data_IF_637005062384
#
_entry.id   IF_637005062384
#
_cell.length_a   1.000
_cell.length_b   1.000
_cell.length_c   1.000
_cell.angle_alpha   90.00
_cell.angle_beta   90.00
_cell.angle_gamma   90.00
#
_symmetry.space_group_name_H-M   'P 1'
#
loop_
_entity.id
_entity.type
_entity.pdbx_description
1 polymer ?
#
# COMPACT_ATOMS: atom_id res chain seq x y z
N UNK A 1 -45.37 3.20 -3.89
CA UNK A 1 -43.91 3.54 -3.48
C UNK A 1 -43.01 3.30 -3.66
N UNK A 2 -42.48 4.10 -4.90
CA UNK A 2 -41.32 3.91 -5.11
C UNK A 2 -39.79 4.06 -4.21
N UNK A 3 -39.53 3.26 -3.73
CA UNK A 3 -38.16 2.95 -3.31
C UNK A 3 -36.97 3.73 -3.63
N UNK A 4 -36.84 4.77 -3.77
CA UNK A 4 -35.62 5.36 -4.39
C UNK A 4 -34.01 5.02 -3.72
N UNK A 5 -33.47 4.17 -3.80
CA UNK A 5 -32.66 3.42 -2.91
C UNK A 5 -31.50 4.48 -3.51
N UNK A 6 -30.93 5.55 -1.97
CA UNK A 6 -30.04 6.23 -1.99
C UNK A 6 -28.78 5.53 -2.38
N UNK A 7 -27.92 5.52 -3.86
CA UNK A 7 -26.47 5.21 -4.16
C UNK A 7 -25.53 6.04 -3.32
N UNK A 8 -25.23 5.32 -2.23
CA UNK A 8 -24.30 5.76 -1.17
C UNK A 8 -22.88 5.88 -2.31
N UNK A 9 -22.78 7.17 -2.29
CA UNK A 9 -21.34 7.19 -2.82
C UNK A 9 -19.94 6.78 -2.10
N UNK A 10 -19.81 5.29 -2.24
CA UNK A 10 -18.93 4.79 -1.77
C UNK A 10 -17.61 4.88 -1.88
N UNK A 11 -17.03 6.15 -2.04
CA UNK A 11 -15.96 6.44 -2.07
C UNK A 11 -15.08 5.98 -0.84
N UNK A 12 -13.95 5.63 -1.47
CA UNK A 12 -12.51 4.51 -0.89
C UNK A 12 -11.25 5.77 -0.83
N UNK A 13 -10.98 5.64 0.26
CA UNK A 13 -9.21 6.44 -0.04
C UNK A 13 -8.34 5.52 0.14
N UNK A 14 -7.43 5.46 -0.44
CA UNK A 14 -6.23 4.92 -0.71
C UNK A 14 -5.49 5.22 0.51
N UNK A 15 -4.92 5.21 1.81
CA UNK A 15 -4.05 5.73 2.56
C UNK A 15 -2.83 5.14 2.64
N UNK A 16 -2.12 6.58 2.77
CA UNK A 16 -0.88 6.42 2.67
C UNK A 16 0.47 5.48 1.93
N UNK A 17 -0.07 5.58 0.77
CA UNK A 17 0.55 4.64 -0.48
C UNK A 17 2.37 5.55 -0.25
N UNK A 18 3.44 4.57 0.03
CA UNK A 18 4.69 5.24 -0.86
C UNK A 18 5.65 3.99 -0.90
N UNK A 19 6.32 4.78 -1.78
CA UNK A 19 7.19 3.97 -3.22
C UNK A 19 8.52 3.60 -2.67
N UNK A 20 9.42 2.87 -2.13
CA UNK A 20 10.74 2.45 -1.92
C UNK A 20 11.56 1.99 -3.12
N UNK A 21 12.45 2.96 -3.39
CA UNK A 21 13.47 2.28 -4.90
C UNK A 21 14.49 1.86 -4.68
N UNK A 22 15.18 0.42 -4.90
CA UNK A 22 16.35 -0.31 -4.50
C UNK A 22 17.44 -0.34 -5.24
N UNK A 23 18.25 0.90 -5.93
CA UNK A 23 18.82 0.42 -6.87
C UNK A 23 20.12 -0.43 -6.87
N UNK A 24 20.61 -1.07 -7.06
CA UNK A 24 21.92 -1.59 -7.30
C UNK A 24 23.02 -0.60 -7.32
N UNK A 25 23.09 0.37 -7.55
CA UNK A 25 23.70 1.62 -7.86
C UNK A 25 22.92 2.88 -7.67
N UNK A 26 23.67 4.28 -7.54
CA UNK A 26 23.02 5.51 -8.05
C UNK A 26 22.30 5.44 -8.93
N UNK A 27 21.16 5.85 -9.64
CA UNK A 27 20.74 5.77 -11.13
C UNK A 27 19.46 6.55 -10.74
N UNK A 28 19.25 7.33 -12.25
CA UNK A 28 17.85 8.39 -12.72
C UNK A 28 16.99 7.55 -12.71
N UNK A 29 15.74 7.22 -12.02
CA UNK A 29 14.49 6.49 -12.61
C UNK A 29 13.53 7.12 -12.42
N UNK A 30 12.65 6.90 -13.88
CA UNK A 30 11.22 7.69 -13.52
C UNK A 30 10.11 6.94 -13.33
N UNK A 31 9.30 6.90 -12.92
CA UNK A 31 8.00 6.29 -12.20
C UNK A 31 6.70 7.40 -12.78
N UNK A 32 6.40 6.63 -13.55
CA UNK A 32 4.86 7.14 -13.96
C UNK A 32 3.31 5.90 -12.87
N UNK A 33 2.74 6.59 -12.57
CA UNK A 33 1.73 6.34 -11.50
C UNK A 33 0.37 6.53 -11.80
N UNK A 34 -0.78 5.89 -12.42
CA UNK A 34 -1.77 5.99 -13.00
C UNK A 34 -2.79 5.48 -12.58
N UNK A 35 -3.66 6.67 -11.52
CA UNK A 35 -4.57 5.93 -10.82
C UNK A 35 -5.75 6.00 -11.29
N UNK A 36 -6.81 5.20 -10.79
CA UNK A 36 -8.26 5.19 -10.66
C UNK A 36 -8.74 6.31 -9.84
N UNK A 37 -9.52 7.54 -10.97
CA UNK A 37 -9.92 7.92 -9.22
C UNK A 37 -9.06 9.45 -9.52
N UNK A 38 -9.14 9.84 -8.10
CA UNK A 38 -8.64 11.46 -8.38
C UNK A 38 -7.39 10.96 -6.70
N UNK A 39 -5.63 12.05 -7.59
CA UNK A 39 -5.07 12.56 -6.54
C UNK A 39 -5.14 13.22 -5.51
N UNK A 40 -4.84 13.00 -4.35
CA UNK A 40 -5.53 13.86 -3.58
C UNK A 40 -4.36 14.31 -2.56
N UNK A 41 -3.42 13.84 -2.29
CA UNK A 41 -1.87 14.07 -1.63
C UNK A 41 -0.80 13.57 -2.96
N UNK A 42 0.26 14.40 -2.42
CA UNK A 42 1.84 14.03 -3.03
C UNK A 42 2.65 14.28 -2.24
N UNK A 43 4.00 13.76 -2.14
CA UNK A 43 5.09 13.84 -2.10
C UNK A 43 6.02 13.39 -2.36
N UNK A 44 7.20 13.82 -2.73
CA UNK A 44 7.32 15.17 -3.85
C UNK A 44 6.00 15.33 -4.65
N UNK A 45 6.39 16.47 -5.30
CA UNK A 45 4.67 16.74 -5.82
C UNK A 45 4.53 16.01 -7.27
N UNK A 46 4.34 15.31 -7.58
CA UNK A 46 3.67 15.25 -8.51
C UNK A 46 3.97 15.98 -9.85
N UNK A 47 4.40 14.98 -11.27
CA UNK A 47 4.54 15.90 -12.27
C UNK A 47 2.91 15.67 -13.22
N UNK A 48 2.22 16.62 -13.30
CA UNK A 48 0.92 15.96 -14.05
C UNK A 48 1.32 15.93 -15.61
N UNK A 49 2.71 15.81 -16.39
CA UNK A 49 3.00 16.34 -17.45
C UNK A 49 3.86 14.58 -18.13
N UNK A 50 4.26 14.00 -16.69
CA UNK A 50 5.04 13.24 -16.60
C UNK A 50 4.19 12.07 -16.26
N UNK A 51 2.60 12.64 -15.24
CA UNK A 51 2.66 11.34 -14.86
C UNK A 51 3.15 10.65 -13.61
N UNK A 52 3.77 11.66 -12.97
CA UNK A 52 4.71 10.34 -11.94
C UNK A 52 5.71 11.75 -11.54
N UNK A 53 6.91 10.93 -10.97
CA UNK A 53 8.34 11.61 -10.88
C UNK A 53 9.50 11.22 -11.49
N UNK A 54 10.34 12.18 -12.04
CA UNK A 54 11.36 11.65 -11.91
C UNK A 54 12.82 11.61 -10.99
N UNK A 55 13.24 10.59 -10.78
CA UNK A 55 14.06 11.10 -9.61
C UNK A 55 15.62 10.41 -9.29
N UNK A 56 16.74 11.01 -8.93
CA UNK A 56 17.81 9.80 -8.90
C UNK A 56 17.55 9.17 -7.40
N UNK A 57 17.49 7.86 -7.56
CA UNK A 57 17.42 6.92 -6.41
C UNK A 57 18.96 6.23 -5.95
N UNK A 58 19.18 5.87 -4.41
CA UNK A 58 20.38 5.49 -4.29
C UNK A 58 19.56 3.74 -3.41
N UNK A 59 20.94 2.77 -3.50
CA UNK A 59 21.17 1.42 -3.01
C UNK A 59 20.44 1.60 -1.49
N UNK A 60 20.36 2.43 -0.38
CA UNK A 60 19.51 2.60 0.45
C UNK A 60 18.38 3.41 0.68
N UNK A 61 17.87 3.26 -0.18
CA UNK A 61 16.37 3.89 -0.67
C UNK A 61 16.51 5.63 -0.53
N UNK A 62 17.25 5.70 -0.40
CA UNK A 62 17.03 7.43 -0.41
C UNK A 62 16.82 8.03 -2.26
N UNK A 63 16.24 9.10 -2.19
CA UNK A 63 15.64 9.19 -3.06
C UNK A 63 15.72 10.89 -3.39
N UNK A 64 16.69 11.72 -4.70
CA UNK A 64 16.93 12.91 -5.09
C UNK A 64 16.25 13.40 -6.03
N UNK A 65 15.50 14.77 -5.45
CA UNK A 65 14.86 15.27 -6.32
C UNK A 65 14.79 16.84 -6.11
N UNK A 66 14.83 17.85 -7.37
CA UNK A 66 15.46 18.97 -7.29
C UNK A 66 16.01 19.23 -5.78
N UNK A 67 17.52 18.48 -5.75
CA UNK A 67 18.72 19.02 -4.23
C UNK A 67 17.79 18.31 -3.17
N UNK A 68 16.94 18.01 -2.98
CA UNK A 68 16.39 17.58 -1.91
C UNK A 68 15.74 16.26 -1.60
N UNK A 69 15.91 15.68 -0.94
CA UNK A 69 16.26 14.30 -0.16
C UNK A 69 15.35 13.77 0.70
N UNK A 70 14.10 12.47 0.08
CA UNK A 70 13.35 11.81 0.47
C UNK A 70 13.22 10.75 1.15
N UNK A 71 12.88 10.02 1.57
CA UNK A 71 13.02 8.18 1.99
C UNK A 71 11.98 7.74 0.93
N UNK A 72 10.84 8.47 0.68
CA UNK A 72 10.24 7.17 -0.33
C UNK A 72 9.13 8.86 -1.32
N UNK A 73 8.54 8.14 -2.33
CA UNK A 73 7.55 8.91 -2.72
C UNK A 73 6.40 8.65 -2.48
N UNK A 74 5.54 9.62 -1.88
CA UNK A 74 4.28 9.60 -1.33
C UNK A 74 3.40 10.35 -2.35
N UNK A 75 1.54 9.40 -1.91
CA UNK A 75 0.63 9.71 -2.55
C UNK A 75 -0.28 9.13 -2.53
N UNK A 76 -1.77 9.98 -2.38
CA UNK A 76 -3.35 9.27 -2.34
C UNK A 76 -4.11 9.98 -3.19
N UNK A 77 -4.82 8.81 -3.04
CA UNK A 77 -6.05 9.06 -4.02
C UNK A 77 -7.14 8.81 -3.43
N UNK A 78 -8.49 9.20 -4.01
CA UNK A 78 -9.83 8.54 -3.73
C UNK A 78 -10.36 7.95 -5.32
N UNK A 79 -10.89 7.00 -4.80
CA UNK A 79 -11.57 5.64 -6.02
C UNK A 79 -12.84 5.58 -6.06
N UNK A 80 -13.78 5.52 -7.10
CA UNK A 80 -14.95 4.62 -6.26
C UNK A 80 -14.82 3.00 -5.81
N UNK A 81 -15.77 2.76 -5.16
CA UNK A 81 -15.45 1.65 -4.13
C UNK A 81 -15.59 0.18 -5.02
N UNK A 82 -14.58 -0.69 -4.62
CA UNK A 82 -14.58 -2.12 -4.90
C UNK A 82 -15.16 -3.08 -3.51
N UNK A 83 -15.81 -4.20 -4.83
CA UNK A 83 -15.60 -5.32 -3.87
C UNK A 83 -14.42 -6.66 -3.85
N UNK A 84 -14.75 -6.16 -2.15
CA UNK A 84 -13.72 -6.89 -2.34
C UNK A 84 -13.56 -8.47 -1.66
N UNK A 85 -12.67 -9.27 -2.41
CA UNK A 85 -12.98 -10.82 -2.08
C UNK A 85 -12.61 -11.13 0.11
N UNK A 86 -14.00 -10.87 0.45
CA UNK A 86 -14.24 -11.31 1.80
C UNK A 86 -14.09 -12.69 2.23
N UNK A 87 -13.88 -13.53 1.52
CA UNK A 87 -13.64 -15.03 1.49
C UNK A 87 -12.66 -15.79 2.33
N UNK A 88 -11.41 -15.12 2.50
CA UNK A 88 -10.11 -15.44 2.83
C UNK A 88 -9.38 -14.14 3.66
N UNK A 89 -9.10 -14.45 4.83
CA UNK A 89 -9.09 -13.01 5.59
C UNK A 89 -8.09 -13.42 6.75
N UNK A 90 -7.63 -13.05 7.49
CA UNK A 90 -6.86 -12.89 9.00
C UNK A 90 -7.51 -12.15 9.19
N UNK A 91 -8.53 -12.67 11.03
CA UNK A 91 -8.68 -12.00 11.88
C UNK A 91 -8.07 -11.70 13.41
N UNK A 92 -7.66 -10.23 13.21
CA UNK A 92 -6.74 -10.11 14.16
C UNK A 92 -7.17 -9.36 15.81
N UNK A 93 -7.25 -9.88 16.36
CA UNK A 93 -7.57 -8.99 17.93
C UNK A 93 -6.51 -7.77 18.14
N UNK A 94 -7.10 -7.04 18.73
CA UNK A 94 -6.18 -5.42 19.00
C UNK A 94 -5.08 -5.53 19.36
N UNK A 95 -5.20 -6.40 20.53
CA UNK A 95 -3.61 -6.66 21.39
C UNK A 95 -2.54 -7.71 20.58
N UNK A 96 -2.67 -8.29 19.78
CA UNK A 96 -2.00 -9.11 19.01
C UNK A 96 -1.59 -8.62 17.56
N UNK A 97 -2.43 -7.45 17.41
CA UNK A 97 -2.07 -6.65 15.84
C UNK A 97 -0.59 -5.90 15.42
N UNK A 98 0.06 -5.68 16.75
CA UNK A 98 1.45 -5.36 16.40
C UNK A 98 2.44 -6.15 16.00
N UNK A 99 2.37 -7.54 16.76
CA UNK A 99 2.90 -8.70 16.54
C UNK A 99 2.84 -9.28 15.10
N UNK A 100 1.07 -9.28 14.80
CA UNK A 100 1.04 -10.09 13.55
C UNK A 100 1.24 -9.26 12.08
N UNK A 101 0.95 -8.18 12.48
CA UNK A 101 1.72 -7.20 11.49
C UNK A 101 2.80 -7.23 10.90
N UNK A 102 4.08 -7.44 12.36
CA UNK A 102 5.45 -7.37 12.23
C UNK A 102 5.44 -9.00 11.63
N UNK A 103 5.14 -10.16 12.12
CA UNK A 103 5.15 -11.08 11.44
C UNK A 103 4.78 -11.61 10.13
N UNK A 104 3.49 -10.72 9.65
CA UNK A 104 3.14 -10.99 8.25
C UNK A 104 4.37 -10.38 7.53
N UNK A 105 4.10 -8.86 7.58
CA UNK A 105 5.25 -8.51 6.61
C UNK A 105 6.54 -8.46 6.44
N UNK A 106 7.04 -8.93 7.78
CA UNK A 106 8.45 -9.51 7.97
C UNK A 106 8.74 -11.02 6.65
N UNK A 107 7.46 -11.82 6.88
CA UNK A 107 7.37 -13.03 5.90
C UNK A 107 7.25 -12.98 4.45
N UNK A 108 6.60 -11.78 4.13
CA UNK A 108 6.73 -11.27 2.73
C UNK A 108 7.54 -10.34 2.19
N UNK A 109 8.16 -10.39 2.86
CA UNK A 109 9.88 -9.54 3.07
C UNK A 109 10.16 -7.93 2.96
N UNK A 110 9.16 -7.52 3.55
CA UNK A 110 9.51 -6.01 3.72
C UNK A 110 10.76 -6.01 5.03
N UNK A 111 11.48 -5.38 5.08
CA UNK A 111 12.41 -4.59 6.17
C UNK A 111 12.07 -4.48 6.98
N UNK A 112 12.71 -4.37 8.07
CA UNK A 112 12.32 -3.63 9.19
C UNK A 112 11.84 -1.76 9.06
N UNK A 113 13.17 -1.65 8.67
CA UNK A 113 12.49 0.01 7.82
C UNK A 113 11.29 0.62 7.36
N UNK A 114 10.62 -0.47 6.38
CA UNK A 114 9.69 -0.40 5.68
C UNK A 114 8.33 -0.46 6.36
N UNK A 115 8.66 -2.13 7.39
CA UNK A 115 7.65 -2.12 8.19
C UNK A 115 7.39 -1.43 9.69
N UNK A 116 8.25 -1.19 9.76
CA UNK A 116 8.24 0.11 10.67
C UNK A 116 7.04 1.30 10.01
N UNK A 117 7.35 2.23 9.49
CA UNK A 117 7.09 2.88 8.74
C UNK A 117 5.29 2.54 8.72
N UNK A 118 5.13 1.03 8.01
CA UNK A 118 4.11 0.65 7.58
C UNK A 118 3.15 0.35 9.46
N UNK A 119 3.62 0.12 10.46
CA UNK A 119 3.25 -0.67 11.86
C UNK A 119 2.48 0.88 12.62
N UNK A 120 3.65 1.78 12.29
CA UNK A 120 3.18 2.92 13.02
C UNK A 120 2.38 3.59 12.36
N UNK A 121 1.57 4.02 10.97
CA UNK A 121 0.42 4.46 10.65
C UNK A 121 -0.65 3.27 11.01
N UNK A 122 -0.93 2.09 10.72
CA UNK A 122 -1.98 1.17 11.05
C UNK A 122 -1.74 0.53 12.15
N UNK A 123 -0.76 0.38 12.95
CA UNK A 123 -1.31 0.00 14.65
C UNK A 123 -2.40 0.51 14.90
N UNK A 124 -2.55 1.93 15.06
CA UNK A 124 -2.93 3.02 16.17
C UNK A 124 -4.52 2.71 15.28
N UNK A 125 -4.89 2.25 14.26
CA UNK A 125 -6.00 2.27 13.66
C UNK A 125 -6.79 0.76 14.41
N UNK A 126 -5.97 -0.39 14.18
CA UNK A 126 -6.23 -1.05 14.38
C UNK A 126 -6.53 -1.54 16.38
N UNK A 127 -5.90 -0.83 16.69
CA UNK A 127 -6.31 -0.71 18.66
C UNK A 127 -7.54 -0.40 18.68
N UNK A 128 -8.10 0.24 18.30
CA UNK A 128 -9.62 1.04 18.58
C UNK A 128 -10.88 -0.37 18.20
N UNK A 129 -10.02 -1.75 17.67
CA UNK A 129 -11.28 -2.43 17.22
C UNK A 129 -11.20 -3.85 18.47
N UNK A 130 -12.06 -4.30 18.31
CA UNK A 130 -12.22 -5.49 19.49
C UNK A 130 -11.63 -6.65 18.47
N UNK A 131 -11.62 -6.56 17.30
CA UNK A 131 -10.86 -7.39 16.33
C UNK A 131 -10.99 -6.71 14.95
N UNK A 132 -9.99 -7.58 14.34
CA UNK A 132 -9.88 -6.86 12.52
C UNK A 132 -9.65 -7.64 11.80
N UNK A 133 -10.32 -7.74 10.44
CA UNK A 133 -10.20 -8.49 9.57
C UNK A 133 -9.25 -7.49 8.82
N UNK A 134 -8.10 -8.39 8.27
CA UNK A 134 -6.59 -8.11 7.72
C UNK A 134 -6.34 -8.88 6.59
N UNK A 135 -6.58 -8.23 5.19
CA UNK A 135 -6.68 -8.77 4.03
C UNK A 135 -4.99 -7.90 3.41
N UNK A 136 -4.51 -8.94 2.73
CA UNK A 136 -3.44 -8.23 1.90
C UNK A 136 -3.73 -8.68 0.43
N UNK A 137 -4.32 -7.43 -0.28
CA UNK A 137 -4.25 -7.59 -1.79
C UNK A 137 -3.47 -7.12 -2.25
N UNK A 138 -3.17 -8.42 -3.40
CA UNK A 138 -1.97 -8.01 -4.54
C UNK A 138 -2.42 -7.63 -5.26
N UNK A 139 -3.10 -8.63 -6.60
CA UNK A 139 -3.13 -8.65 -8.09
C UNK A 139 -4.69 -7.58 -8.20
N UNK A 140 -5.24 -7.35 -7.00
CA UNK A 140 -6.63 -6.58 -7.63
C UNK A 140 -6.21 -5.08 -7.35
N UNK A 141 -5.17 -4.26 -6.52
CA UNK A 141 -4.63 -3.37 -6.86
C UNK A 141 -4.11 -2.72 -7.48
N UNK A 142 -2.89 -3.71 -8.43
CA UNK A 142 -2.35 -3.64 -9.15
C UNK A 142 -2.77 -2.87 -10.49
N UNK A 143 -4.33 -3.42 -10.77
CA UNK A 143 -4.66 -2.71 -11.91
C UNK A 143 -5.52 -1.59 -11.47
N UNK A 144 -5.77 -1.41 -10.65
CA UNK A 144 -6.39 0.18 -10.07
C UNK A 144 -5.20 1.72 -10.28
N UNK A 145 -4.35 1.47 -9.97
CA UNK A 145 -3.01 2.16 -9.60
C UNK A 145 -1.83 1.64 -10.47
N UNK A 146 -2.09 1.18 -11.79
CA UNK A 146 -1.11 1.16 -12.51
C UNK A 146 0.54 1.63 -12.44
N UNK A 147 1.52 1.13 -11.91
CA UNK A 147 3.03 1.61 -12.00
C UNK A 147 4.21 1.19 -12.89
N UNK A 148 4.22 2.19 -14.00
CA UNK A 148 5.56 1.93 -14.99
C UNK A 148 6.80 2.56 -14.42
N UNK A 149 7.83 1.71 -14.02
CA UNK A 149 8.65 2.25 -13.87
C UNK A 149 10.26 2.13 -14.96
N UNK A 150 11.05 3.35 -15.24
CA UNK A 150 12.13 3.26 -16.12
C UNK A 150 13.41 3.64 -15.03
N UNK A 151 14.18 3.03 -15.66
CA UNK A 151 14.53 1.49 -16.41
C UNK A 151 13.83 0.18 -15.18
N UNK A 152 13.35 -0.31 -15.83
CA UNK A 152 12.27 -1.37 -15.64
C UNK A 152 13.05 -2.46 -13.82
N UNK A 153 12.47 -2.36 -13.12
CA UNK A 153 13.30 -3.24 -11.88
C UNK A 153 12.97 -4.05 -11.75
N UNK A 154 13.99 -5.07 -11.47
CA UNK A 154 14.14 -6.52 -11.53
C UNK A 154 13.29 -7.02 -10.55
N UNK A 155 12.37 -6.18 -9.45
CA UNK A 155 11.56 -6.85 -9.00
C UNK A 155 10.84 -6.24 -8.02
N UNK A 156 9.91 -5.77 -8.07
CA UNK A 156 8.70 -4.73 -7.45
C UNK A 156 7.45 -5.94 -6.42
N UNK A 157 7.55 -5.26 -5.45
CA UNK A 157 6.29 -5.42 -3.67
C UNK A 157 5.23 -4.73 -3.99
N UNK A 158 4.37 -4.92 -4.13
CA UNK A 158 3.70 -4.11 -3.72
C UNK A 158 2.60 -4.65 -2.91
N UNK A 159 2.22 -3.96 -1.45
CA UNK A 159 1.30 -4.48 -0.27
C UNK A 159 0.37 -3.99 -0.39
N UNK A 160 -0.62 -4.00 -0.84
CA UNK A 160 -2.08 -3.57 -0.07
C UNK A 160 -2.92 -3.99 0.99
N UNK A 161 -2.96 -3.22 1.77
CA UNK A 161 -3.60 -3.70 2.98
C UNK A 161 -5.13 -3.53 3.29
N UNK A 162 -6.12 -4.24 2.87
CA UNK A 162 -7.30 -4.08 3.79
C UNK A 162 -7.66 -4.52 4.96
N UNK A 163 -8.11 -3.25 6.04
CA UNK A 163 -8.98 -3.17 7.48
C UNK A 163 -10.19 -3.33 7.50
N UNK A 164 -10.68 -4.15 8.46
CA UNK A 164 -12.20 -4.62 8.32
C UNK A 164 -12.38 -4.06 10.20
N UNK A 165 -13.03 -3.32 10.72
CA UNK A 165 -13.28 -3.41 12.41
C UNK A 165 -14.57 -4.06 12.53
N UNK A 166 -13.97 -4.92 13.28
CA UNK A 166 -14.87 -6.05 14.04
C UNK A 166 -15.37 -5.95 15.30
N UNK A 167 -16.93 -6.05 15.68
CA UNK A 167 -17.22 -5.89 17.17
C UNK A 167 -16.95 -7.37 18.08
N UNK A 168 -17.15 -8.86 16.90
CA UNK A 168 -16.92 -9.80 17.53
C UNK A 168 -16.16 -10.65 16.51
N UNK A 169 -15.60 -11.87 16.92
CA UNK A 169 -14.61 -12.70 16.02
C UNK A 169 -15.93 -13.78 15.23
N UNK A 170 -15.43 -13.86 13.80
CA UNK A 170 -15.91 -14.50 12.83
C UNK A 170 -15.29 -15.45 12.33
N UNK A 171 -15.48 -16.82 11.90
CA UNK A 171 -15.20 -17.81 11.01
C UNK A 171 -15.21 -17.61 10.04
N UNK A 172 -13.85 -17.75 9.38
CA UNK A 172 -13.26 -17.80 8.35
C UNK A 172 -11.93 -18.42 8.07
N UNK A 173 -11.74 -18.35 6.45
CA UNK A 173 -10.66 -19.16 6.24
C UNK A 173 -9.35 -18.04 6.04
N UNK A 174 -8.32 -18.55 6.78
CA UNK A 174 -7.09 -17.70 6.34
C UNK A 174 -6.40 -17.34 5.27
N UNK A 175 -6.17 -16.06 4.73
CA UNK A 175 -5.52 -16.38 3.22
C UNK A 175 -4.18 -16.74 3.86
N UNK A 176 -3.56 -17.45 2.66
CA UNK A 176 -1.91 -17.50 2.49
C UNK A 176 -1.68 -17.00 1.91
N UNK A 177 0.22 -16.44 2.22
CA UNK A 177 0.74 -15.30 1.82
C UNK A 177 2.04 -15.81 1.26
N UNK A 178 2.25 -15.17 0.01
CA UNK A 178 3.65 -15.91 -0.59
C UNK A 178 4.90 -15.51 -0.13
N UNK A 179 5.79 -15.44 -0.39
CA UNK A 179 6.69 -14.99 0.06
C UNK A 179 7.80 -14.29 -1.20
N UNK A 180 7.78 -13.02 -0.96
CA UNK A 180 8.81 -12.08 -2.25
C UNK A 180 9.91 -11.89 -1.96
N UNK A 181 10.66 -12.38 -3.60
CA UNK A 181 12.00 -12.37 -3.85
C UNK A 181 12.61 -11.33 -4.28
N UNK A 182 13.09 -10.30 -3.62
CA UNK A 182 13.89 -9.27 -4.35
C UNK A 182 15.05 -9.45 -4.88
N UNK A 183 15.21 -8.71 -5.89
CA UNK A 183 16.14 -9.20 -6.73
C UNK A 183 17.02 -7.49 -7.38
N UNK A 184 18.28 -7.72 -7.52
CA UNK A 184 18.63 -6.41 -7.94
C UNK A 184 17.83 -5.04 -8.16
N UNK A 185 17.41 -4.66 -8.65
CA UNK A 185 16.88 -3.29 -8.12
C UNK A 185 15.01 -3.72 -8.32
N UNK A 186 14.97 -3.50 -6.88
CA UNK A 186 13.56 -3.86 -6.11
C UNK A 186 13.24 -2.13 -5.93
N UNK A 187 11.60 -2.45 -6.63
CA UNK A 187 10.89 -1.51 -5.95
C UNK A 187 9.68 -1.65 -4.83
N UNK A 188 9.81 -1.13 -3.45
CA UNK A 188 8.77 -1.61 -2.27
C UNK A 188 7.60 -0.44 -2.53
N UNK A 189 5.97 -1.12 -2.57
CA UNK A 189 4.95 -0.23 -2.43
C UNK A 189 4.57 -0.61 -1.08
N UNK A 190 3.98 0.35 -0.11
CA UNK A 190 3.27 0.02 0.31
C UNK A 190 1.95 0.40 1.13
N UNK A 191 0.23 -0.01 1.34
CA UNK A 191 -0.52 1.18 1.57
C UNK A 191 -1.83 0.21 1.94
N UNK A 192 -2.63 1.14 2.00
CA UNK A 192 -3.97 0.17 2.68
C UNK A 192 -5.05 1.27 2.90
N UNK A 193 -6.85 0.65 3.38
CA UNK A 193 -7.47 1.17 3.42
C UNK A 193 -8.38 0.76 4.30
N UNK A 194 -9.38 1.30 5.20
CA UNK A 194 -9.89 0.83 6.09
C UNK A 194 -11.63 1.14 5.69
N UNK A 195 -12.43 -0.63 5.50
CA UNK A 195 -13.58 -0.78 5.34
C UNK A 195 -14.45 -0.09 6.29
N UNK A 196 -15.44 0.29 6.49
CA UNK A 196 -16.59 0.80 6.95
C UNK A 196 -17.35 -0.23 7.64
#
# INVERSE_FOLDING_TARGET
VEHTYEVCDTWTIFWKPVIYLYPEQKQEVKIELEVEGKLIADYPRYDEKIKGWEVTAYPDSTIIEEEKEYSYLFWESEFENNDWDLSKWFIVEWKDAREFLQEKLSYIWLTPKEYNEFIVYWYPKMMNNKYNLVYFAWLDYTLKAPLNITPEPDSVLRVFTVIKPLKEKIEIQEQVLERFDRKWFSVVEWWGTILE
#
